data_IF_574987811225
#
_entry.id   IF_574987811225
#
_cell.length_a   1.000
_cell.length_b   1.000
_cell.length_c   1.000
_cell.angle_alpha   90.00
_cell.angle_beta   90.00
_cell.angle_gamma   90.00
#
_symmetry.space_group_name_H-M   'P 1'
#
loop_
_entity.id
_entity.type
_entity.pdbx_description
1 polymer ?
#
# COMPACT_ATOMS: atom_id res chain seq x y z
N UNK A 1 7.60 -38.63 -19.51
CA UNK A 1 6.08 -37.89 -19.64
C UNK A 1 6.08 -37.44 -17.79
N UNK A 2 5.78 -38.60 -17.22
CA UNK A 2 6.08 -38.21 -15.64
C UNK A 2 6.34 -37.66 -14.46
N UNK A 3 8.10 -37.54 -14.62
CA UNK A 3 9.19 -37.11 -13.91
C UNK A 3 8.88 -35.35 -14.51
N UNK A 4 8.74 -35.05 -15.55
CA UNK A 4 8.53 -33.52 -16.18
C UNK A 4 7.67 -32.93 -14.88
N UNK A 5 6.30 -33.53 -15.18
CA UNK A 5 5.43 -33.35 -14.70
C UNK A 5 5.30 -32.63 -13.28
N UNK A 6 6.07 -34.39 -12.68
CA UNK A 6 6.12 -33.77 -11.22
C UNK A 6 7.60 -32.79 -10.60
N UNK A 7 8.15 -32.46 -11.35
CA UNK A 7 9.19 -31.51 -11.35
C UNK A 7 8.61 -30.13 -11.30
N UNK A 8 7.68 -29.60 -12.75
CA UNK A 8 7.11 -28.78 -12.79
C UNK A 8 5.91 -28.27 -11.96
N UNK A 9 5.07 -29.39 -11.47
CA UNK A 9 4.19 -29.52 -9.87
C UNK A 9 5.22 -29.14 -8.42
N UNK A 10 6.47 -29.68 -8.83
CA UNK A 10 6.72 -29.70 -7.42
C UNK A 10 7.35 -27.59 -7.41
N UNK A 11 7.99 -27.43 -8.31
CA UNK A 11 8.23 -25.98 -8.43
C UNK A 11 6.86 -24.89 -7.96
N UNK A 12 5.91 -25.38 -9.22
CA UNK A 12 4.62 -24.68 -8.81
C UNK A 12 4.23 -24.20 -7.32
N UNK A 13 3.83 -25.78 -6.75
CA UNK A 13 3.80 -25.66 -5.29
C UNK A 13 4.96 -24.79 -4.70
N UNK A 14 6.55 -24.52 -4.80
CA UNK A 14 7.33 -24.10 -4.12
C UNK A 14 7.14 -22.57 -4.24
N UNK A 15 6.97 -21.86 -5.51
CA UNK A 15 6.28 -20.83 -5.54
C UNK A 15 4.89 -20.22 -4.77
N UNK A 16 3.93 -21.10 -5.39
CA UNK A 16 2.74 -20.92 -4.19
C UNK A 16 2.52 -20.51 -3.37
N UNK A 17 3.48 -21.35 -2.39
CA UNK A 17 4.20 -21.52 -0.66
C UNK A 17 4.70 -20.45 -0.17
N UNK A 18 5.80 -20.02 -1.04
CA UNK A 18 6.16 -18.73 -0.82
C UNK A 18 5.40 -17.70 -1.10
N UNK A 19 4.45 -17.73 -1.97
CA UNK A 19 3.77 -16.42 -2.27
C UNK A 19 2.14 -16.39 -0.87
N UNK A 20 2.24 -17.35 -0.75
CA UNK A 20 1.02 -17.35 0.80
C UNK A 20 1.83 -17.07 1.98
N UNK A 21 2.85 -17.63 2.21
CA UNK A 21 3.21 -17.14 3.65
C UNK A 21 4.32 -15.53 3.16
N UNK A 22 4.73 -15.15 2.37
CA UNK A 22 4.60 -13.67 2.28
C UNK A 22 3.30 -12.74 2.19
N UNK A 23 2.01 -13.38 1.72
CA UNK A 23 1.09 -12.64 1.85
C UNK A 23 0.14 -12.83 3.66
N UNK A 24 0.54 -13.43 4.00
CA UNK A 24 -0.01 -14.05 5.41
C UNK A 24 0.71 -12.49 6.17
N UNK A 25 2.22 -12.84 5.92
CA UNK A 25 3.16 -11.82 6.59
C UNK A 25 2.80 -10.23 6.07
N UNK A 26 2.80 -9.90 4.88
CA UNK A 26 2.30 -8.57 4.81
C UNK A 26 0.88 -8.01 5.18
N UNK A 27 0.10 -9.12 5.03
CA UNK A 27 -1.35 -8.89 5.85
C UNK A 27 -1.30 -8.40 7.60
N UNK A 28 -0.29 -9.22 8.25
CA UNK A 28 0.31 -8.62 9.58
C UNK A 28 0.81 -7.62 9.57
N UNK A 29 1.35 -7.27 8.79
CA UNK A 29 1.96 -5.38 9.08
C UNK A 29 1.29 -4.63 8.32
N UNK A 30 0.12 -5.16 7.52
CA UNK A 30 -1.04 -3.98 7.31
C UNK A 30 -2.07 -3.78 8.64
N UNK A 31 -2.11 -4.96 8.71
CA UNK A 31 -3.10 -5.17 10.09
C UNK A 31 -2.60 -4.43 11.45
N UNK A 32 -1.37 -4.58 11.40
CA UNK A 32 -0.49 -3.49 12.62
C UNK A 32 -0.33 -1.99 12.06
N UNK A 33 -0.46 -1.78 10.78
CA UNK A 33 -0.81 0.07 10.75
C UNK A 33 -2.10 0.36 10.83
N UNK A 34 -3.24 -0.60 10.56
CA UNK A 34 -4.25 -0.58 10.60
C UNK A 34 -5.05 -0.34 11.93
N UNK A 35 -4.43 -1.15 12.88
CA UNK A 35 -4.85 -1.33 14.20
C UNK A 35 -4.04 -0.50 15.47
N UNK A 36 -3.02 0.14 14.77
CA UNK A 36 -2.40 1.49 15.30
C UNK A 36 -1.68 0.60 16.85
N UNK A 37 -0.58 -0.60 16.28
CA UNK A 37 0.47 -1.01 17.00
C UNK A 37 -0.02 -2.40 17.15
N UNK A 38 0.39 -3.72 17.94
CA UNK A 38 0.69 -4.71 18.64
C UNK A 38 -0.92 -5.47 18.51
N UNK A 39 -1.80 -4.59 18.89
CA UNK A 39 -3.23 -5.41 18.39
C UNK A 39 -3.54 -6.12 17.30
N UNK A 40 -2.87 -5.23 16.06
CA UNK A 40 -2.68 -6.20 14.48
C UNK A 40 -2.81 -7.46 14.85
N UNK A 41 -1.33 -8.03 15.45
CA UNK A 41 -1.41 -9.50 15.69
C UNK A 41 -2.44 -9.89 16.35
N UNK A 42 -3.18 -9.31 17.68
CA UNK A 42 -4.60 -10.04 17.67
C UNK A 42 -5.45 -10.77 16.86
N UNK A 43 -5.81 -10.04 15.60
CA UNK A 43 -6.82 -9.97 14.88
C UNK A 43 -7.09 -11.15 13.99
N UNK A 44 -6.39 -11.82 13.23
CA UNK A 44 -6.29 -13.57 13.00
C UNK A 44 -6.82 -14.31 14.23
N UNK A 45 -7.16 -13.98 15.18
CA UNK A 45 -7.51 -14.43 16.56
C UNK A 45 -8.75 -14.12 16.58
N UNK A 46 -9.27 -13.08 16.51
CA UNK A 46 -10.40 -12.20 16.98
C UNK A 46 -11.28 -12.58 16.05
N UNK A 47 -11.08 -12.63 14.64
CA UNK A 47 -11.62 -12.61 13.54
C UNK A 47 -11.12 -13.41 11.80
N UNK A 48 -10.77 -14.64 12.30
CA UNK A 48 -10.13 -15.66 11.53
C UNK A 48 -10.58 -15.51 10.14
N UNK A 49 -11.98 -15.13 9.80
CA UNK A 49 -12.62 -15.00 8.95
C UNK A 49 -12.08 -13.70 7.70
N UNK A 50 -12.42 -12.67 8.60
CA UNK A 50 -12.08 -11.73 7.72
C UNK A 50 -10.43 -11.49 7.60
N UNK A 51 -9.58 -11.77 8.78
CA UNK A 51 -8.03 -11.81 8.31
C UNK A 51 -7.56 -13.01 7.15
N UNK A 52 -8.69 -14.35 6.80
CA UNK A 52 -8.21 -15.60 5.30
C UNK A 52 -8.94 -14.22 4.33
N UNK A 53 -10.32 -13.68 4.19
CA UNK A 53 -10.73 -12.58 3.27
C UNK A 53 -9.56 -11.64 2.71
N UNK A 54 -8.88 -10.91 3.52
CA UNK A 54 -7.88 -10.07 3.22
C UNK A 54 -6.54 -11.08 2.66
N UNK A 55 -6.24 -12.10 3.39
CA UNK A 55 -4.92 -12.46 2.72
C UNK A 55 -5.22 -13.02 1.41
N UNK A 56 -6.52 -13.58 1.22
CA UNK A 56 -6.59 -14.18 0.45
C UNK A 56 -6.31 -12.78 -1.22
N UNK A 57 -7.18 -11.65 -0.78
CA UNK A 57 -6.82 -10.42 -1.74
C UNK A 57 -5.41 -10.18 -2.15
N UNK A 58 -4.80 -10.06 -0.93
CA UNK A 58 -3.71 -9.79 -0.89
C UNK A 58 -2.54 -10.79 -1.59
N UNK A 59 -2.92 -12.22 -1.55
CA UNK A 59 -2.31 -13.29 -2.34
C UNK A 59 -2.38 -12.94 -3.41
N UNK A 60 -4.37 -12.75 -3.83
CA UNK A 60 -4.38 -12.81 -5.43
C UNK A 60 -3.68 -11.53 -6.46
N UNK A 61 -3.20 -10.40 -5.67
CA UNK A 61 -2.35 -9.27 -6.15
C UNK A 61 -0.79 -9.99 -6.19
N UNK A 62 -0.53 -10.72 -5.64
CA UNK A 62 1.18 -11.11 -5.73
C UNK A 62 1.23 -12.09 -6.55
N UNK A 63 -0.31 -12.89 -6.88
CA UNK A 63 -0.04 -14.39 -7.74
C UNK A 63 0.37 -13.50 -9.11
N UNK A 64 -0.36 -12.82 -9.45
CA UNK A 64 -0.06 -11.55 -10.43
C UNK A 64 1.65 -11.53 -10.82
N UNK A 65 2.53 -11.63 -9.82
CA UNK A 65 3.68 -11.73 -10.09
C UNK A 65 4.40 -12.70 -10.54
N UNK A 66 3.67 -14.14 -10.26
CA UNK A 66 4.03 -15.56 -11.30
C UNK A 66 3.86 -15.27 -12.73
N UNK A 67 3.15 -14.72 -13.09
CA UNK A 67 3.09 -14.09 -14.37
C UNK A 67 4.61 -13.70 -15.21
N UNK A 68 5.10 -12.67 -14.46
CA UNK A 68 6.09 -11.43 -14.76
C UNK A 68 7.50 -12.24 -14.19
N UNK A 69 8.33 -12.43 -15.54
CA UNK A 69 9.88 -12.71 -15.50
C UNK A 69 10.83 -12.77 -14.20
N UNK A 70 10.45 -11.00 -13.78
CA UNK A 70 10.92 -10.27 -12.80
C UNK A 70 10.07 -10.05 -11.32
N UNK A 71 9.62 -11.77 -10.80
CA UNK A 71 8.99 -11.85 -9.59
C UNK A 71 9.07 -10.72 -8.75
N UNK A 72 10.52 -10.96 -8.06
CA UNK A 72 10.89 -9.86 -6.97
C UNK A 72 10.35 -8.36 -7.05
N UNK A 73 11.06 -7.77 -8.49
CA UNK A 73 10.37 -7.16 -8.65
C UNK A 73 8.82 -6.36 -8.43
N UNK A 74 7.82 -7.61 -8.71
CA UNK A 74 6.44 -7.50 -9.33
C UNK A 74 6.31 -7.51 -7.26
N UNK A 75 7.12 -8.34 -6.47
CA UNK A 75 6.48 -8.55 -5.16
C UNK A 75 6.99 -7.52 -4.21
N UNK A 76 8.07 -6.53 -4.53
CA UNK A 76 8.24 -5.44 -4.33
C UNK A 76 7.46 -4.55 -4.44
N UNK A 77 6.52 -4.22 -5.79
CA UNK A 77 5.94 -3.08 -6.12
C UNK A 77 4.44 -3.53 -5.43
N UNK A 78 4.04 -4.48 -5.29
CA UNK A 78 2.98 -5.14 -5.01
C UNK A 78 3.06 -4.30 -3.36
N UNK A 79 3.95 -5.18 -2.44
CA UNK A 79 4.12 -4.59 -1.07
C UNK A 79 4.14 -3.19 -1.12
N UNK A 80 4.79 -2.58 -1.59
CA UNK A 80 4.88 -0.87 -1.19
C UNK A 80 3.32 -0.55 -1.20
N UNK A 81 2.57 -0.76 -2.74
CA UNK A 81 1.55 -0.38 -2.60
C UNK A 81 0.70 -0.63 -1.47
N UNK A 82 0.89 -2.08 -1.36
CA UNK A 82 -0.25 -2.33 0.07
C UNK A 82 0.28 -1.26 1.61
N UNK A 83 1.58 -1.40 1.82
CA UNK A 83 1.70 -0.80 2.51
C UNK A 83 1.94 0.99 3.08
N UNK A 84 1.67 1.58 1.74
CA UNK A 84 1.38 2.68 1.55
C UNK A 84 -0.29 3.25 1.40
N UNK A 85 -0.71 2.06 1.29
CA UNK A 85 -2.27 2.22 1.82
C UNK A 85 -2.70 1.98 3.21
N UNK A 86 -1.77 1.22 3.77
CA UNK A 86 -1.91 1.04 4.78
C UNK A 86 -1.38 2.18 6.09
N UNK A 87 -0.35 2.68 5.24
CA UNK A 87 0.47 4.25 6.08
C UNK A 87 -0.83 5.29 6.03
N UNK A 88 -1.23 4.88 4.76
CA UNK A 88 -2.00 6.33 4.47
C UNK A 88 -3.60 5.95 5.33
N UNK A 89 -3.97 5.26 5.77
CA UNK A 89 -5.20 4.37 6.58
C UNK A 89 -4.59 4.78 7.71
N UNK A 90 -3.52 4.52 8.33
CA UNK A 90 -2.95 4.94 9.62
C UNK A 90 -3.07 6.49 9.53
N UNK A 91 -2.78 7.23 8.36
CA UNK A 91 -2.33 8.60 9.05
C UNK A 91 -3.61 9.15 8.97
N UNK A 92 -4.71 8.62 8.14
CA UNK A 92 -6.19 9.19 8.24
C UNK A 92 -6.96 8.99 9.66
N UNK A 93 -6.40 7.54 9.78
CA UNK A 93 -7.26 7.27 11.47
C UNK A 93 -6.71 8.09 12.75
N UNK A 94 -5.45 8.53 12.26
CA UNK A 94 -4.94 9.77 13.44
C UNK A 94 -5.47 11.15 13.79
N UNK A 95 -5.89 11.20 12.35
CA UNK A 95 -6.40 12.98 12.11
C UNK A 95 -7.88 12.58 12.00
N UNK A 96 -8.52 11.58 11.82
CA UNK A 96 -9.75 11.34 11.91
C UNK A 96 -10.27 10.26 12.34
N UNK A 97 -11.63 10.06 12.93
CA UNK A 97 -12.09 8.96 13.57
C UNK A 97 -12.71 7.36 12.89
N UNK A 98 -12.26 8.25 11.24
CA UNK A 98 -13.20 7.36 10.10
C UNK A 98 -12.22 6.52 9.42
N UNK A 99 -12.05 4.97 8.85
CA UNK A 99 -10.96 4.43 8.42
C UNK A 99 -11.40 5.54 6.66
N UNK A 100 -10.14 4.99 5.71
CA UNK A 100 -9.94 5.27 4.41
C UNK A 100 -10.81 4.68 3.79
N UNK A 101 -11.70 5.60 2.89
CA UNK A 101 -12.92 5.15 2.03
C UNK A 101 -12.90 5.39 0.49
N UNK A 102 -12.93 5.13 -0.42
CA UNK A 102 -13.02 5.26 -1.65
C UNK A 102 -13.31 6.58 -2.22
N UNK A 103 -14.53 7.29 -1.24
CA UNK A 103 -15.19 9.21 -1.20
C UNK A 103 -13.63 9.35 -1.16
N UNK A 104 -12.82 9.05 -0.57
CA UNK A 104 -11.47 9.73 0.14
C UNK A 104 -10.62 10.31 -1.47
N UNK A 105 -10.53 9.30 -2.70
CA UNK A 105 -10.10 9.10 -3.59
C UNK A 105 -10.53 10.30 -4.47
N UNK A 106 -11.38 10.82 -4.52
CA UNK A 106 -12.09 12.02 -5.22
C UNK A 106 -11.73 13.33 -4.43
N UNK A 107 -11.60 13.32 -3.35
CA UNK A 107 -10.67 14.53 -2.07
C UNK A 107 -9.41 14.54 -2.42
N UNK A 108 -8.59 13.38 -3.18
CA UNK A 108 -7.47 13.79 -3.42
C UNK A 108 -7.31 14.80 -5.10
N UNK A 109 -8.07 14.80 -5.59
CA UNK A 109 -8.18 15.60 -7.02
C UNK A 109 -8.54 17.11 -6.43
N UNK A 110 -9.26 17.30 -5.08
CA UNK A 110 -9.02 18.35 -4.69
C UNK A 110 -8.04 18.89 -3.90
N UNK A 111 -7.63 18.04 -2.85
CA UNK A 111 -6.53 18.58 -2.56
C UNK A 111 -5.11 18.91 -3.20
N UNK A 112 -5.31 18.13 -4.54
CA UNK A 112 -4.26 18.52 -5.40
C UNK A 112 -4.50 19.56 -6.35
N UNK A 113 -5.42 20.41 -6.19
CA UNK A 113 -6.02 21.54 -7.07
C UNK A 113 -5.29 22.82 -5.72
N UNK A 114 -5.78 22.51 -4.68
CA UNK A 114 -5.43 23.30 -3.48
C UNK A 114 -4.14 23.10 -3.19
N UNK A 115 -2.94 22.33 -2.96
CA UNK A 115 -1.63 22.33 -3.21
C UNK A 115 -1.40 23.21 -4.21
N UNK A 116 -1.54 23.48 -5.33
CA UNK A 116 -1.58 23.96 -6.44
C UNK A 116 -1.37 25.02 -6.08
N UNK A 117 -2.52 25.68 -5.77
CA UNK A 117 -3.03 27.41 -5.35
C UNK A 117 -2.08 28.00 -4.39
N UNK A 118 -1.52 26.99 -3.35
CA UNK A 118 -0.92 27.67 -2.36
C UNK A 118 0.53 27.51 -3.09
N UNK A 119 1.09 26.64 -4.15
CA UNK A 119 2.04 26.68 -3.97
C UNK A 119 2.40 27.78 -5.25
N UNK A 120 1.30 28.12 -5.96
CA UNK A 120 1.50 29.33 -6.99
C UNK A 120 1.26 30.46 -5.70
N UNK A 121 0.89 30.89 -4.48
CA UNK A 121 1.18 32.07 -3.71
C UNK A 121 2.43 32.29 -3.35
N UNK A 122 2.90 31.14 -3.01
CA UNK A 122 3.98 31.19 -2.01
C UNK A 122 5.15 31.78 -3.82
N UNK A 123 5.22 30.81 -4.49
CA UNK A 123 6.54 31.73 -5.85
C UNK A 123 5.86 32.85 -5.72
N UNK A 124 4.56 33.71 -6.41
CA UNK A 124 4.47 35.50 -6.05
C UNK A 124 5.09 36.01 -4.63
N UNK A 125 4.61 35.65 -3.64
CA UNK A 125 5.65 35.76 -2.61
C UNK A 125 6.89 36.06 -2.41
N UNK A 126 7.47 34.80 -2.81
CA UNK A 126 9.21 34.93 -3.09
C UNK A 126 9.30 35.65 -3.98
N UNK A 127 8.84 35.99 -5.62
CA UNK A 127 9.09 36.85 -6.52
C UNK A 127 8.67 38.41 -5.93
N UNK A 128 7.81 38.82 -5.13
CA UNK A 128 7.78 40.02 -4.49
C UNK A 128 8.71 40.33 -3.37
N UNK A 129 9.23 39.72 -2.66
CA UNK A 129 10.66 39.36 -1.79
C UNK A 129 12.21 39.70 -2.24
N UNK A 130 11.95 39.20 -3.64
CA UNK A 130 12.85 39.09 -4.35
C UNK A 130 13.14 40.34 -5.34
N UNK A 131 12.58 41.32 -5.33
CA UNK A 131 12.56 42.53 -6.23
C UNK A 131 13.52 43.57 -5.21
N UNK A 132 14.04 43.93 -5.95
CA UNK A 132 15.05 45.30 -5.04
C UNK A 132 14.29 46.54 -5.11
N UNK A 133 14.02 46.83 -4.16
CA UNK A 133 13.59 48.58 -3.93
C UNK A 133 14.68 49.29 -4.94
N UNK A 134 14.06 49.99 -5.94
CA UNK A 134 15.13 51.16 -6.61
C UNK A 134 15.29 52.31 -5.52
N UNK A 135 16.33 52.47 -5.24
CA UNK A 135 16.10 53.66 -4.07
C UNK A 135 16.04 54.88 -5.59
N UNK A 136 15.17 55.91 -5.16
CA UNK A 136 14.94 57.26 -6.25
C UNK A 136 16.05 58.00 -6.27
#
# INVERSE_FOLDING_TARGET
>A
MNRVKAFVQKIWTYDLVHTAVYSIVLELIVECFNRRGIMGLAFPFMHPIIFIYNTLIIMTSMALALFFRRRMFVYSVVSVFWIGLALTNFIILSSRKTPFTAMDFYLIKDAIKVAGLYVSVIQLSLIHISEPTRPY
#
